data_IF_776764739759
#
_entry.id   IF_776764739759
#
_cell.length_a   1.000
_cell.length_b   1.000
_cell.length_c   1.000
_cell.angle_alpha   90.00
_cell.angle_beta   90.00
_cell.angle_gamma   90.00
#
_symmetry.space_group_name_H-M   'P 1'
#
loop_
_entity.id
_entity.type
_entity.pdbx_description
1 polymer ?
#
# COMPACT_ATOMS: atom_id res chain seq x y z
N UNK A 1 -12.78 17.19 8.12
CA UNK A 1 -12.45 16.07 9.13
C UNK A 1 -12.17 16.34 10.40
N UNK A 2 -12.57 16.25 11.42
CA UNK A 2 -11.92 16.50 12.71
C UNK A 2 -10.68 15.74 13.09
N UNK A 3 -9.48 16.08 12.93
CA UNK A 3 -8.40 15.68 13.17
C UNK A 3 -8.26 16.17 14.94
N UNK A 4 -7.89 15.23 15.50
CA UNK A 4 -6.93 15.74 16.87
C UNK A 4 -5.35 15.89 16.48
N UNK A 5 -4.66 16.69 16.66
CA UNK A 5 -3.12 16.90 16.98
C UNK A 5 -2.82 16.20 18.23
N UNK A 6 -1.64 15.03 17.79
CA UNK A 6 -0.91 14.76 18.98
C UNK A 6 0.24 14.66 18.50
N UNK A 7 1.12 15.33 19.86
CA UNK A 7 2.62 15.94 19.82
C UNK A 7 3.35 14.33 20.04
N UNK A 8 4.28 13.70 19.28
CA UNK A 8 5.23 12.89 19.89
C UNK A 8 6.74 12.88 19.44
N UNK A 9 7.49 12.41 20.46
CA UNK A 9 8.89 12.70 19.84
C UNK A 9 9.27 11.32 19.01
N UNK A 10 10.31 11.58 18.24
CA UNK A 10 11.04 10.96 17.77
C UNK A 10 12.34 11.61 17.66
N UNK A 11 13.62 10.55 17.28
CA UNK A 11 14.94 11.23 17.14
C UNK A 11 14.94 11.87 15.39
N UNK A 12 15.96 12.62 15.43
CA UNK A 12 16.67 13.45 14.51
C UNK A 12 16.58 12.28 13.35
N UNK A 13 17.48 11.25 13.39
CA UNK A 13 17.48 10.70 12.32
C UNK A 13 15.92 9.61 11.61
N UNK A 14 15.26 9.24 12.42
CA UNK A 14 13.78 9.29 12.22
C UNK A 14 13.03 10.37 11.62
N UNK A 15 13.08 11.52 12.37
CA UNK A 15 12.46 12.72 11.48
C UNK A 15 12.82 12.87 10.30
N UNK A 16 14.59 13.07 9.70
CA UNK A 16 14.92 13.45 8.67
C UNK A 16 14.24 12.15 7.30
N UNK A 17 14.43 11.15 7.63
CA UNK A 17 13.67 10.23 7.20
C UNK A 17 12.30 10.17 6.54
N UNK A 18 11.47 10.57 7.75
CA UNK A 18 10.32 10.70 7.48
C UNK A 18 9.83 11.80 6.63
N UNK A 19 10.24 12.73 6.54
CA UNK A 19 10.77 13.90 5.71
C UNK A 19 10.61 13.55 4.13
N UNK A 20 12.13 12.76 4.07
CA UNK A 20 12.54 12.17 2.57
C UNK A 20 11.33 11.40 2.28
N UNK A 21 10.57 10.86 2.69
CA UNK A 21 9.36 10.03 2.35
C UNK A 21 8.35 10.46 1.79
N UNK A 22 7.82 11.49 2.57
CA UNK A 22 7.11 12.49 3.31
C UNK A 22 7.14 13.19 1.23
N UNK A 23 8.23 13.57 1.34
CA UNK A 23 8.38 14.64 -0.18
C UNK A 23 8.66 13.54 -1.46
N UNK A 24 9.14 12.08 -1.39
CA UNK A 24 8.71 10.81 -2.17
C UNK A 24 7.41 10.80 -2.54
N UNK A 25 6.85 10.68 -1.90
CA UNK A 25 5.38 9.92 -1.88
C UNK A 25 4.37 11.31 -2.19
N UNK A 26 4.70 12.64 -2.37
CA UNK A 26 4.03 13.96 -2.77
C UNK A 26 2.88 13.86 -1.40
N UNK A 27 3.35 14.11 -0.05
CA UNK A 27 2.12 13.66 1.24
C UNK A 27 3.08 14.92 2.36
N UNK A 28 1.93 14.88 3.53
CA UNK A 28 3.58 15.67 4.40
C UNK A 28 3.28 14.44 5.65
N UNK A 29 4.31 15.03 6.52
CA UNK A 29 4.71 13.95 7.52
C UNK A 29 3.97 13.29 8.73
N UNK A 30 2.46 14.56 8.72
CA UNK A 30 1.66 14.82 9.63
C UNK A 30 0.23 13.17 8.98
N UNK A 31 0.22 13.09 8.08
CA UNK A 31 -0.57 11.81 6.72
C UNK A 31 0.51 11.07 7.30
N UNK A 32 1.33 10.75 6.96
CA UNK A 32 2.56 9.26 7.27
C UNK A 32 2.01 8.80 8.37
N UNK A 33 2.17 9.86 9.19
CA UNK A 33 1.94 9.45 11.05
C UNK A 33 0.58 9.00 11.30
N UNK A 34 -0.39 9.77 10.91
CA UNK A 34 -1.61 9.78 10.93
C UNK A 34 -1.88 8.32 10.45
N UNK A 35 -1.59 7.58 8.80
CA UNK A 35 -1.61 6.49 8.70
C UNK A 35 -0.86 5.00 9.35
N UNK A 36 -0.04 5.54 9.97
CA UNK A 36 1.40 4.55 10.37
C UNK A 36 0.33 4.56 11.97
N UNK A 37 -0.32 5.76 12.63
CA UNK A 37 -0.39 5.39 13.73
C UNK A 37 -2.30 4.72 13.77
N UNK A 38 -2.99 4.87 12.85
CA UNK A 38 -4.02 4.33 12.39
C UNK A 38 -3.92 2.86 12.20
N UNK A 39 -2.71 2.41 11.60
CA UNK A 39 -2.36 1.00 11.25
C UNK A 39 -1.86 0.53 12.34
N UNK A 40 -1.25 0.76 13.41
CA UNK A 40 -0.71 0.44 14.84
C UNK A 40 -1.72 0.17 15.43
N UNK A 41 -2.57 1.12 16.09
CA UNK A 41 -4.01 1.03 16.60
C UNK A 41 -4.48 0.02 15.94
N UNK A 42 -5.36 -0.46 15.05
CA UNK A 42 -6.12 -1.17 14.73
C UNK A 42 -5.28 -2.64 14.37
N UNK A 43 -4.15 -2.71 15.05
CA UNK A 43 -3.73 -3.81 14.60
C UNK A 43 -4.27 -5.07 16.22
N UNK A 44 -5.13 -6.41 16.04
CA UNK A 44 -5.19 -7.19 17.42
C UNK A 44 -4.25 -6.83 18.33
N UNK A 45 -4.60 -7.11 19.47
CA UNK A 45 -3.93 -7.15 20.61
C UNK A 45 -2.56 -7.60 21.04
N UNK A 46 -2.81 -9.34 20.45
CA UNK A 46 -1.74 -10.05 20.38
C UNK A 46 -0.69 -9.86 19.31
N UNK A 47 -0.76 -8.99 18.33
CA UNK A 47 -0.12 -8.48 16.89
C UNK A 47 1.02 -6.99 17.98
N UNK A 48 0.27 -6.44 18.42
CA UNK A 48 0.76 -5.52 19.35
C UNK A 48 1.71 -5.90 20.18
N UNK A 49 1.63 -6.73 21.23
CA UNK A 49 2.32 -7.61 21.52
C UNK A 49 3.62 -8.26 21.62
N UNK A 50 3.53 -8.84 20.19
CA UNK A 50 4.25 -9.71 19.56
C UNK A 50 5.24 -8.45 18.94
N UNK A 51 4.66 -7.33 18.67
CA UNK A 51 5.57 -6.45 17.81
C UNK A 51 6.65 -5.85 18.91
N UNK A 52 5.71 -5.68 19.96
CA UNK A 52 6.45 -4.79 20.89
C UNK A 52 7.76 -5.68 21.60
N UNK A 53 7.81 -7.18 21.75
CA UNK A 53 8.42 -8.07 22.07
C UNK A 53 9.87 -7.90 20.85
N UNK A 54 9.59 -8.08 20.17
CA UNK A 54 10.24 -8.02 18.97
C UNK A 54 11.23 -6.95 18.93
N UNK A 55 10.29 -5.96 19.31
CA UNK A 55 11.52 -4.44 19.35
C UNK A 55 12.27 -4.25 20.53
N UNK A 56 11.69 -4.99 21.74
CA UNK A 56 12.27 -5.23 23.10
C UNK A 56 13.19 -6.03 23.26
N UNK A 57 13.06 -7.20 22.80
CA UNK A 57 14.13 -8.82 22.69
C UNK A 57 14.55 -8.97 21.85
N UNK A 58 14.39 -8.97 20.39
CA UNK A 58 14.52 -9.22 19.14
C UNK A 58 15.95 -8.95 18.67
N UNK A 59 16.98 -10.16 18.22
CA UNK A 59 18.18 -9.80 17.98
C UNK A 59 17.81 -8.98 16.28
N UNK A 60 18.98 -8.57 15.90
CA UNK A 60 18.99 -7.70 15.08
C UNK A 60 19.05 -8.78 13.51
N UNK A 61 19.06 -9.87 13.54
CA UNK A 61 18.85 -10.99 12.61
C UNK A 61 16.97 -11.21 12.62
N UNK A 62 16.77 -11.16 13.44
CA UNK A 62 15.37 -11.52 13.76
C UNK A 62 14.63 -10.16 13.64
N UNK A 63 14.69 -9.10 13.55
CA UNK A 63 14.10 -8.41 13.24
C UNK A 63 14.07 -7.71 11.75
N UNK A 64 15.73 -8.17 11.16
CA UNK A 64 15.50 -8.32 9.42
C UNK A 64 14.99 -8.99 9.01
N UNK A 65 14.75 -10.35 9.49
CA UNK A 65 14.19 -11.30 8.81
C UNK A 65 12.83 -11.22 8.98
N UNK A 66 11.95 -10.47 10.16
CA UNK A 66 10.84 -10.35 10.55
C UNK A 66 10.21 -9.16 8.84
N UNK A 67 11.35 -7.94 8.98
CA UNK A 67 11.11 -7.26 7.61
C UNK A 67 10.69 -7.75 6.43
N UNK A 68 12.02 -8.43 6.35
CA UNK A 68 11.71 -9.44 4.97
C UNK A 68 10.43 -9.85 4.99
N UNK A 69 10.27 -10.75 5.49
CA UNK A 69 8.89 -11.19 5.99
C UNK A 69 7.61 -10.54 5.53
N UNK A 70 7.63 -9.45 6.13
CA UNK A 70 6.77 -8.78 6.45
C UNK A 70 6.63 -7.61 4.77
N UNK A 71 7.40 -7.10 3.91
CA UNK A 71 7.94 -6.79 2.76
C UNK A 71 7.47 -7.81 1.90
N UNK A 72 7.47 -9.36 2.00
CA UNK A 72 7.31 -10.61 1.31
C UNK A 72 5.41 -10.53 1.41
N UNK A 73 4.58 -10.40 2.38
CA UNK A 73 3.63 -9.77 2.59
C UNK A 73 2.71 -9.24 1.66
N UNK A 74 3.76 -7.83 2.26
CA UNK A 74 2.53 -6.41 1.32
C UNK A 74 2.83 -6.45 -0.01
N UNK A 75 3.91 -7.07 -0.69
CA UNK A 75 3.92 -7.40 -1.94
C UNK A 75 2.79 -8.59 -2.52
N UNK A 76 2.60 -9.43 -2.06
CA UNK A 76 1.94 -10.26 -2.43
C UNK A 76 0.57 -9.87 -2.32
N UNK A 77 -0.06 -8.99 -1.29
CA UNK A 77 -1.33 -8.49 -1.07
C UNK A 77 -1.32 -7.50 -1.96
N UNK A 78 -0.25 -6.50 -2.39
CA UNK A 78 -0.58 -5.90 -3.33
C UNK A 78 -0.98 -6.14 -4.95
N UNK A 79 0.19 -7.34 -5.13
CA UNK A 79 -0.11 -7.97 -6.33
C UNK A 79 -1.54 -8.42 -6.50
N UNK A 80 -2.44 -9.30 -5.65
CA UNK A 80 -3.37 -9.72 -5.66
C UNK A 80 -4.60 -7.87 -6.03
N UNK A 81 -4.70 -7.10 -4.88
CA UNK A 81 -4.83 -6.21 -5.43
C UNK A 81 -5.20 -5.26 -6.58
N UNK A 82 -4.14 -5.49 -7.49
CA UNK A 82 -3.52 -4.95 -8.88
C UNK A 82 -4.54 -6.01 -9.71
N UNK A 83 -4.10 -7.43 -9.46
CA UNK A 83 -5.01 -8.38 -10.19
C UNK A 83 -6.56 -8.12 -10.39
N UNK A 84 -7.02 -7.86 -9.38
CA UNK A 84 -8.16 -7.36 -8.89
C UNK A 84 -8.88 -6.15 -9.56
N UNK A 85 -7.81 -5.31 -9.51
CA UNK A 85 -8.24 -3.47 -9.96
C UNK A 85 -8.16 -3.87 -11.61
N UNK A 86 -7.41 -4.67 -12.26
CA UNK A 86 -7.51 -4.71 -13.55
C UNK A 86 -8.45 -5.74 -13.88
N UNK A 87 -8.83 -6.76 -13.44
CA UNK A 87 -9.69 -7.25 -13.89
C UNK A 87 -11.30 -6.93 -13.71
N UNK A 88 -11.02 -5.73 -12.61
CA UNK A 88 -12.29 -5.01 -12.70
C UNK A 88 -12.64 -4.27 -14.15
N UNK A 89 -11.61 -3.55 -14.25
CA UNK A 89 -11.80 -2.76 -15.41
C UNK A 89 -11.11 -3.34 -16.96
N UNK A 90 -11.00 -4.27 -16.88
CA UNK A 90 -10.80 -5.44 -18.16
C UNK A 90 -12.50 -5.62 -18.66
N UNK A 91 -13.49 -6.10 -17.28
CA UNK A 91 -14.50 -6.71 -17.27
C UNK A 91 -15.56 -5.62 -17.26
N UNK A 92 -15.38 -3.93 -17.30
CA UNK A 92 -16.03 -2.90 -17.63
C UNK A 92 -15.35 -2.62 -18.99
N UNK A 93 -14.49 -2.79 -19.62
CA UNK A 93 -14.20 -2.59 -20.79
C UNK A 93 -14.32 -3.73 -22.44
N UNK A 94 -15.23 -5.01 -21.58
CA UNK A 94 -15.80 -5.87 -22.29
C UNK A 94 -17.11 -5.59 -22.61
N UNK A 95 -17.51 -5.48 -23.94
CA UNK A 95 -18.84 -5.49 -24.53
C UNK A 95 -19.58 -6.27 -23.71
N UNK A 96 -20.98 -5.73 -23.65
CA UNK A 96 -22.32 -6.35 -22.58
C UNK A 96 -22.58 -7.76 -24.11
N UNK A 97 -22.20 -7.78 -25.28
CA UNK A 97 -22.52 -8.41 -26.20
C UNK A 97 -21.00 -9.11 -26.73
N UNK A 98 -21.07 -10.53 -26.22
CA UNK A 98 -19.57 -11.86 -26.31
C UNK A 98 -19.51 -12.31 -27.47
N UNK A 99 -20.38 -11.61 -28.64
CA UNK A 99 -20.32 -11.67 -30.17
C UNK A 99 -18.92 -11.14 -30.60
N UNK A 100 -18.23 -12.58 -31.37
CA UNK A 100 -16.78 -12.10 -31.75
C UNK A 100 -16.58 -10.54 -32.56
N UNK A 101 -17.91 -10.51 -33.59
CA UNK A 101 -17.77 -9.03 -34.08
C UNK A 101 -17.95 -7.67 -33.25
N UNK A 102 -18.53 -7.91 -31.93
CA UNK A 102 -18.62 -6.82 -31.12
C UNK A 102 -17.14 -6.85 -30.19
N UNK A 103 -16.62 -8.15 -30.01
CA UNK A 103 -15.24 -7.79 -29.42
C UNK A 103 -14.09 -7.63 -30.20
N UNK A 104 -13.99 -7.91 -31.94
CA UNK A 104 -13.33 -7.65 -33.04
C UNK A 104 -13.72 -5.89 -33.13
N UNK A 105 -14.64 -5.69 -32.95
CA UNK A 105 -14.92 -3.51 -32.93
C UNK A 105 -14.14 -2.83 -31.88
N UNK A 106 -14.19 -3.42 -30.30
CA UNK A 106 -14.20 -3.15 -29.23
C UNK A 106 -12.42 -2.69 -29.66
N UNK A 107 -12.03 -4.19 -29.95
CA UNK A 107 -10.33 -4.12 -30.11
C UNK A 107 -10.01 -2.98 -31.28
N UNK A 108 -10.57 -3.08 -32.07
CA UNK A 108 -9.86 -1.97 -32.94
C UNK A 108 -10.46 -0.59 -32.55
N UNK A 109 -11.20 0.00 -31.63
CA UNK A 109 -11.30 1.00 -31.00
C UNK A 109 -10.35 1.51 -30.45
N UNK A 110 -10.04 0.15 -29.51
CA UNK A 110 -8.35 0.57 -28.50
C UNK A 110 -7.31 0.76 -29.11
N UNK A 111 -7.22 0.07 -30.35
CA UNK A 111 -5.92 -0.02 -30.52
C UNK A 111 -5.94 1.91 -31.66
N UNK A 112 -7.25 2.13 -31.96
CA UNK A 112 -6.78 3.44 -32.33
C UNK A 112 -6.69 4.28 -31.44
N UNK A 113 -7.24 4.61 -30.41
CA UNK A 113 -6.84 5.19 -29.40
C UNK A 113 -5.66 5.28 -28.76
N UNK A 114 -4.87 4.31 -29.07
CA UNK A 114 -3.50 3.44 -27.96
C UNK A 114 -2.37 3.75 -29.14
N UNK A 115 -2.81 4.92 -30.63
CA UNK A 115 -1.97 5.24 -31.27
C UNK A 115 -1.31 6.70 -30.89
N UNK A 116 0.15 6.71 -30.94
CA UNK A 116 0.17 7.94 -30.54
C UNK A 116 0.59 9.40 -31.33
#
# INVERSE_FOLDING_TARGET
MAGRSVSGYVDESVAAKLGAVALAEARTPASLVGQATSFYVGLPEAARSALRRLEQAGTPDERRWFEGEFVRLLLKVNLALTQRTMAMQVAHALPEDDSDEALDAATREWMEVARP
#
